data_IF_474094461932
#
_entry.id   IF_474094461932
#
_cell.length_a   1.000
_cell.length_b   1.000
_cell.length_c   1.000
_cell.angle_alpha   90.00
_cell.angle_beta   90.00
_cell.angle_gamma   90.00
#
_symmetry.space_group_name_H-M   'P 1'
#
loop_
_entity.id
_entity.type
_entity.pdbx_description
1 polymer ?
#
# COMPACT_ATOMS: atom_id res chain seq x y z
N UNK A 1 -15.92 -22.49 16.11
CA UNK A 1 -15.95 -22.65 14.72
C UNK A 1 -14.65 -21.73 14.97
N UNK A 2 -13.70 -22.59 14.11
CA UNK A 2 -12.28 -21.96 14.25
C UNK A 2 -11.57 -20.83 13.78
N UNK A 3 -12.69 -20.19 12.97
CA UNK A 3 -12.81 -19.14 12.70
C UNK A 3 -14.00 -17.87 12.62
N UNK A 4 -13.80 -16.72 13.32
CA UNK A 4 -15.24 -16.43 13.36
C UNK A 4 -15.28 -15.13 12.24
N UNK A 5 -16.38 -14.48 11.53
CA UNK A 5 -16.70 -13.67 10.75
C UNK A 5 -15.93 -12.14 11.37
N UNK A 6 -15.67 -11.64 11.03
CA UNK A 6 -14.59 -10.02 11.44
C UNK A 6 -15.94 -9.11 12.03
N UNK A 7 -16.28 -8.95 13.27
CA UNK A 7 -16.72 -7.81 13.94
C UNK A 7 -17.23 -6.91 13.54
N UNK A 8 -16.34 -5.95 12.59
CA UNK A 8 -16.68 -4.86 12.13
C UNK A 8 -17.80 -5.19 10.88
N UNK A 9 -17.42 -6.44 10.15
CA UNK A 9 -18.59 -6.64 9.21
C UNK A 9 -19.73 -7.20 9.36
N UNK A 10 -19.85 -7.91 10.45
CA UNK A 10 -20.79 -8.22 11.34
C UNK A 10 -21.85 -7.05 11.99
N UNK A 11 -21.07 -5.84 11.94
CA UNK A 11 -21.71 -4.16 12.65
C UNK A 11 -21.67 -3.54 11.34
N UNK A 12 -21.31 -3.73 10.22
CA UNK A 12 -21.40 -3.06 9.27
C UNK A 12 -22.89 -3.50 8.24
N UNK A 13 -23.04 -4.85 8.66
CA UNK A 13 -24.11 -5.75 7.87
C UNK A 13 -25.12 -5.83 8.46
N UNK A 14 -25.56 -5.54 10.09
CA UNK A 14 -26.68 -5.33 11.02
C UNK A 14 -26.32 -6.84 11.52
N UNK A 15 -25.51 -7.48 11.90
CA UNK A 15 -25.92 -8.45 12.23
C UNK A 15 -25.25 -8.94 13.90
N UNK A 16 -25.88 -7.49 14.57
CA UNK A 16 -25.60 -7.15 15.84
C UNK A 16 -25.42 -8.75 16.52
N UNK A 17 -25.96 -9.16 17.36
CA UNK A 17 -26.06 -10.54 18.20
C UNK A 17 -25.14 -11.31 17.74
N UNK A 18 -24.12 -11.50 16.13
CA UNK A 18 -23.35 -12.51 16.03
C UNK A 18 -21.67 -11.64 16.40
N UNK A 19 -22.13 -10.13 16.06
CA UNK A 19 -20.79 -9.22 16.27
C UNK A 19 -20.38 -9.72 17.95
N UNK A 20 -21.63 -9.21 18.93
CA UNK A 20 -21.29 -9.11 20.19
C UNK A 20 -20.91 -10.37 20.78
N UNK A 21 -21.27 -12.09 19.97
CA UNK A 21 -20.75 -13.21 20.15
C UNK A 21 -19.48 -13.38 19.85
N UNK A 22 -18.90 -12.77 18.82
CA UNK A 22 -17.40 -12.74 18.13
C UNK A 22 -16.16 -11.72 19.25
N UNK A 23 -17.09 -10.68 19.61
CA UNK A 23 -16.71 -9.53 20.48
C UNK A 23 -16.35 -10.41 21.72
N UNK A 24 -17.04 -10.61 22.43
CA UNK A 24 -17.13 -11.64 23.80
C UNK A 24 -15.87 -12.85 23.90
N UNK A 25 -16.26 -13.64 22.45
CA UNK A 25 -15.28 -14.34 22.92
C UNK A 25 -13.87 -13.84 22.49
N UNK A 26 -13.61 -13.13 21.65
CA UNK A 26 -12.40 -12.40 21.35
C UNK A 26 -12.01 -11.63 23.21
N UNK A 27 -12.60 -11.25 23.62
CA UNK A 27 -12.77 -10.91 24.88
C UNK A 27 -12.23 -11.72 25.90
N UNK A 28 -13.06 -13.01 25.42
CA UNK A 28 -12.55 -14.03 27.14
C UNK A 28 -11.37 -14.50 26.86
N UNK A 29 -10.87 -15.03 29.05
CA UNK A 29 -9.96 -15.14 29.51
C UNK A 29 -8.69 -15.72 28.65
N UNK A 30 -9.13 -16.99 27.77
CA UNK A 30 -8.47 -17.56 26.50
C UNK A 30 -7.61 -16.74 25.95
N UNK A 31 -8.10 -15.48 25.35
CA UNK A 31 -7.29 -14.63 24.46
C UNK A 31 -6.84 -13.08 24.90
N UNK A 32 -7.57 -12.50 25.64
CA UNK A 32 -7.68 -10.96 25.37
C UNK A 32 -7.68 -10.83 27.16
N UNK A 33 -8.67 -11.68 28.16
CA UNK A 33 -8.54 -11.54 29.24
C UNK A 33 -9.00 -10.25 29.91
N UNK A 34 -10.09 -9.79 29.20
CA UNK A 34 -10.47 -8.17 29.23
C UNK A 34 -11.22 -8.56 29.65
N UNK A 35 -12.06 -7.71 31.12
CA UNK A 35 -13.23 -7.43 31.77
C UNK A 35 -14.56 -6.80 30.92
N UNK A 36 -14.18 -6.39 29.90
CA UNK A 36 -15.04 -6.29 28.48
C UNK A 36 -16.05 -6.79 28.58
N UNK A 37 -17.47 -6.75 28.26
CA UNK A 37 -18.87 -7.42 28.13
C UNK A 37 -19.12 -6.55 26.91
N UNK A 38 -19.16 -6.67 25.95
CA UNK A 38 -20.42 -5.73 24.89
C UNK A 38 -21.53 -6.29 24.71
N UNK A 39 -22.80 -5.80 24.70
CA UNK A 39 -24.42 -5.86 24.28
C UNK A 39 -24.54 -5.53 22.84
N UNK A 40 -25.70 -5.75 22.61
CA UNK A 40 -26.18 -5.40 21.06
C UNK A 40 -26.71 -3.86 21.59
N UNK A 41 -26.82 -3.47 22.85
CA UNK A 41 -27.27 -1.96 22.91
C UNK A 41 -25.81 -1.11 22.48
N UNK A 42 -24.66 -1.84 23.32
CA UNK A 42 -23.39 -1.18 23.35
C UNK A 42 -23.05 -1.13 21.80
N UNK A 43 -23.55 -1.64 20.62
CA UNK A 43 -22.93 -1.78 19.61
C UNK A 43 -24.03 -1.44 18.78
N UNK A 44 -25.29 -1.29 18.52
CA UNK A 44 -26.43 -0.86 18.40
C UNK A 44 -26.16 1.12 18.00
N UNK A 45 -25.84 1.20 19.18
CA UNK A 45 -25.09 2.99 19.04
C UNK A 45 -24.23 3.31 18.18
N UNK A 46 -23.31 2.50 17.70
CA UNK A 46 -22.39 2.21 16.77
C UNK A 46 -23.18 2.19 15.10
N UNK A 47 -24.21 1.38 15.19
CA UNK A 47 -25.14 1.55 13.93
C UNK A 47 -25.91 2.34 13.79
N UNK A 48 -26.09 3.80 13.02
CA UNK A 48 -26.15 4.43 12.30
C UNK A 48 -27.21 4.65 11.35
N UNK A 49 -27.08 3.16 10.16
CA UNK A 49 -27.72 3.03 9.09
C UNK A 49 -28.41 1.97 8.66
N UNK A 50 -29.61 2.44 8.77
CA UNK A 50 -30.72 1.08 8.43
C UNK A 50 -30.77 0.42 7.14
N UNK A 51 -30.32 1.41 6.17
CA UNK A 51 -30.23 1.49 4.65
C UNK A 51 -28.80 0.67 3.97
N UNK A 52 -29.12 -0.78 3.92
CA UNK A 52 -27.98 -1.90 2.73
C UNK A 52 -27.74 -0.52 1.81
N UNK A 53 -26.81 -0.14 1.09
CA UNK A 53 -26.40 0.88 0.31
C UNK A 53 -25.36 -0.58 -0.66
N UNK A 54 -25.70 -0.40 -1.69
CA UNK A 54 -24.51 -1.23 -2.80
C UNK A 54 -23.61 -0.14 -3.21
N UNK A 55 -22.13 -0.56 -3.05
CA UNK A 55 -21.12 0.29 -3.00
C UNK A 55 -20.57 -0.11 -4.55
N UNK A 56 -20.41 0.55 -5.10
CA UNK A 56 -19.48 0.54 -6.08
C UNK A 56 -18.15 1.30 -6.49
N UNK A 57 -17.42 1.24 -7.58
CA UNK A 57 -15.92 1.67 -8.04
C UNK A 57 -16.48 3.43 -8.15
N UNK A 58 -17.50 3.96 -8.50
CA UNK A 58 -17.86 5.20 -8.15
C UNK A 58 -17.66 5.83 -6.96
N UNK A 59 -18.04 4.84 -6.11
CA UNK A 59 -17.91 5.47 -4.30
C UNK A 59 -16.83 5.62 -4.42
N UNK A 60 -15.60 5.25 -4.50
CA UNK A 60 -13.86 5.53 -4.40
C UNK A 60 -14.21 7.15 -4.63
N UNK A 61 -14.87 7.75 -5.54
CA UNK A 61 -14.75 9.19 -5.92
C UNK A 61 -16.20 10.17 -5.23
N UNK A 62 -17.05 9.66 -5.03
CA UNK A 62 -18.04 9.94 -4.23
C UNK A 62 -17.90 11.69 -3.00
N UNK A 63 -16.40 11.69 -2.87
CA UNK A 63 -16.35 12.86 -1.92
C UNK A 63 -14.76 13.54 -2.71
N UNK A 64 -14.77 14.74 -2.43
CA UNK A 64 -13.22 15.06 -3.09
C UNK A 64 -11.62 14.45 -2.56
N UNK A 65 -12.25 14.41 -0.97
CA UNK A 65 -11.08 13.70 -0.14
C UNK A 65 -11.24 12.37 -0.35
N UNK A 66 -11.73 11.60 -1.01
CA UNK A 66 -11.59 10.17 -0.89
C UNK A 66 -11.24 10.54 -2.36
N UNK A 67 -11.49 10.96 -3.85
CA UNK A 67 -11.61 11.10 -4.75
C UNK A 67 -10.17 11.51 -4.60
N UNK A 68 -9.46 12.41 -4.12
CA UNK A 68 -7.94 12.55 -3.99
C UNK A 68 -6.60 11.22 -3.74
N UNK A 69 -7.42 10.89 -2.23
CA UNK A 69 -6.78 9.51 -2.18
C UNK A 69 -6.54 8.83 -3.12
N UNK A 70 -7.61 8.01 -3.80
CA UNK A 70 -7.99 7.42 -4.75
C UNK A 70 -7.17 7.62 -6.23
N UNK A 71 -7.08 9.03 -6.41
CA UNK A 71 -6.18 9.60 -7.33
C UNK A 71 -4.80 9.20 -6.79
N UNK A 72 -4.33 9.51 -5.85
CA UNK A 72 -3.20 9.26 -4.95
C UNK A 72 -2.17 7.68 -5.35
N UNK A 73 -3.90 7.37 -4.85
CA UNK A 73 -2.98 5.60 -4.90
C UNK A 73 -3.52 4.76 -6.01
N UNK A 74 -4.27 5.64 -7.31
CA UNK A 74 -3.69 5.04 -8.82
C UNK A 74 -2.54 5.02 -9.36
N UNK A 75 -2.07 6.66 -8.99
CA UNK A 75 -1.01 7.31 -9.61
C UNK A 75 0.14 6.32 -8.61
N UNK A 76 0.30 5.86 -7.19
CA UNK A 76 1.71 5.50 -6.49
C UNK A 76 1.30 3.77 -7.81
N UNK A 77 0.11 3.19 -7.55
CA UNK A 77 -0.07 1.92 -8.89
C UNK A 77 0.74 1.63 -9.91
N UNK A 78 0.29 2.29 -10.52
CA UNK A 78 0.71 2.51 -11.86
C UNK A 78 2.40 2.95 -11.70
N UNK A 79 2.91 4.16 -10.93
CA UNK A 79 4.25 3.79 -10.64
C UNK A 79 4.82 2.67 -10.30
N UNK A 80 4.18 2.42 -9.34
CA UNK A 80 4.35 0.97 -8.83
C UNK A 80 4.85 -0.08 -10.00
N UNK A 81 3.99 -0.36 -10.86
CA UNK A 81 3.58 -1.19 -11.83
C UNK A 81 4.75 -0.93 -13.11
N UNK A 82 4.79 -0.02 -13.22
CA UNK A 82 6.18 0.96 -14.36
C UNK A 82 7.52 0.38 -13.60
N UNK A 83 7.51 1.14 -12.44
CA UNK A 83 9.17 0.41 -11.90
C UNK A 83 9.36 -1.14 -11.58
N UNK A 84 8.15 -2.06 -11.14
CA UNK A 84 8.67 -3.24 -11.37
C UNK A 84 8.64 -4.10 -12.93
N UNK A 85 8.65 -3.62 -14.01
CA UNK A 85 8.48 -4.04 -15.20
C UNK A 85 9.59 -3.92 -15.95
N UNK A 86 10.45 -2.94 -15.13
CA UNK A 86 12.51 -2.91 -15.32
C UNK A 86 12.76 -4.07 -14.74
N UNK A 87 12.43 -4.76 -13.65
CA UNK A 87 12.96 -5.45 -13.14
C UNK A 87 13.20 -6.78 -13.59
N UNK A 88 11.59 -6.93 -14.62
CA UNK A 88 11.68 -8.35 -15.34
C UNK A 88 12.36 -8.32 -16.91
N UNK A 89 12.55 -6.84 -17.23
CA UNK A 89 14.03 -7.14 -18.37
C UNK A 89 15.24 -7.43 -17.66
N UNK A 90 15.54 -6.58 -16.72
CA UNK A 90 16.89 -6.95 -16.44
C UNK A 90 17.22 -8.41 -15.50
N UNK A 91 16.06 -9.05 -14.98
CA UNK A 91 16.61 -10.38 -14.81
C UNK A 91 16.68 -11.58 -15.75
N UNK A 92 15.72 -11.08 -16.80
CA UNK A 92 15.61 -11.91 -18.20
C UNK A 92 17.10 -11.70 -18.69
N UNK A 93 17.66 -10.87 -18.68
CA UNK A 93 19.32 -10.53 -19.37
C UNK A 93 20.14 -11.13 -18.58
N UNK A 94 19.95 -11.63 -17.55
CA UNK A 94 21.19 -12.01 -16.31
C UNK A 94 21.09 -13.80 -16.59
N UNK A 95 20.96 -14.36 -17.59
CA UNK A 95 20.72 -16.26 -18.18
C UNK A 95 21.03 -16.67 -16.72
N UNK A 96 22.35 -16.81 -16.35
CA UNK A 96 23.10 -17.60 -15.20
C UNK A 96 22.54 -17.36 -14.12
N UNK A 97 22.56 -16.27 -13.94
CA UNK A 97 22.37 -15.67 -12.08
C UNK A 97 21.04 -15.22 -11.74
N UNK A 98 20.06 -15.39 -12.38
CA UNK A 98 18.33 -15.12 -12.32
C UNK A 98 17.60 -15.90 -11.02
N UNK A 99 18.42 -17.08 -10.90
CA UNK A 99 18.10 -17.55 -9.65
C UNK A 99 18.21 -17.41 -7.91
N UNK A 100 19.36 -16.92 -8.31
CA UNK A 100 20.24 -16.20 -7.26
C UNK A 100 19.48 -14.67 -6.61
N UNK A 101 19.36 -14.00 -7.99
CA UNK A 101 18.73 -12.73 -7.44
C UNK A 101 17.32 -13.02 -7.00
N UNK A 102 16.72 -13.33 -7.48
CA UNK A 102 14.90 -14.39 -7.69
C UNK A 102 15.35 -14.31 -5.84
N UNK A 103 16.44 -15.34 -5.91
CA UNK A 103 15.90 -15.69 -4.30
C UNK A 103 16.52 -14.34 -3.40
N UNK A 104 17.61 -13.72 -3.16
CA UNK A 104 17.99 -12.92 -2.49
C UNK A 104 16.32 -11.86 -2.50
N UNK A 105 15.48 -11.38 -3.80
CA UNK A 105 14.35 -10.67 -3.19
C UNK A 105 14.11 -11.19 -2.88
N UNK A 106 12.92 -12.76 -2.91
CA UNK A 106 12.70 -13.34 -2.02
C UNK A 106 12.71 -13.19 -0.75
N UNK A 107 13.59 -13.61 0.13
CA UNK A 107 14.78 -13.03 1.03
C UNK A 107 14.64 -11.84 1.64
N UNK A 108 14.70 -11.05 0.75
CA UNK A 108 14.51 -9.35 1.25
C UNK A 108 12.80 -9.27 1.70
N UNK A 109 12.17 -9.97 0.80
CA UNK A 109 10.85 -9.31 0.86
C UNK A 109 10.15 -10.60 2.21
N UNK A 110 10.83 -11.21 2.27
CA UNK A 110 10.44 -12.00 3.91
C UNK A 110 10.36 -11.26 4.74
N UNK A 111 11.75 -10.77 4.88
CA UNK A 111 11.92 -9.74 6.65
C UNK A 111 11.67 -8.71 6.40
N UNK A 112 11.73 -7.49 5.49
CA UNK A 112 10.99 -6.15 5.60
C UNK A 112 10.03 -6.07 6.29
N UNK A 113 8.87 -6.91 6.16
CA UNK A 113 7.59 -6.29 7.13
C UNK A 113 8.32 -6.42 8.48
N UNK A 114 8.82 -7.41 8.74
CA UNK A 114 9.32 -7.55 10.24
C UNK A 114 10.63 -6.48 10.71
N UNK A 115 11.41 -6.17 9.84
CA UNK A 115 12.12 -4.74 10.02
C UNK A 115 11.19 -3.25 9.95
N UNK A 116 10.29 -3.25 8.85
CA UNK A 116 9.14 -2.20 8.98
C UNK A 116 8.47 -2.22 10.45
N UNK A 117 7.93 -3.19 10.95
CA UNK A 117 6.92 -3.78 11.89
C UNK A 117 7.91 -3.38 13.63
N UNK A 118 9.37 -3.33 13.43
CA UNK A 118 9.94 -3.37 14.73
C UNK A 118 10.03 -1.61 14.90
N UNK A 119 11.00 -1.53 13.63
CA UNK A 119 11.06 0.36 13.19
C UNK A 119 9.54 1.16 13.78
N UNK A 120 8.41 0.30 13.39
CA UNK A 120 6.94 1.28 13.84
C UNK A 120 7.08 1.21 15.44
N UNK A 121 7.40 -0.05 15.64
CA UNK A 121 7.31 0.07 17.49
C UNK A 121 8.35 0.66 18.60
N UNK A 122 9.24 0.83 17.78
CA UNK A 122 10.74 1.57 17.95
C UNK A 122 10.16 3.06 17.90
N UNK A 123 10.01 3.51 16.73
CA UNK A 123 10.38 4.63 16.59
C UNK A 123 8.65 5.36 15.98
N UNK A 124 8.36 6.04 17.08
CA UNK A 124 7.17 6.67 17.35
C UNK A 124 6.77 7.85 15.96
N UNK A 125 7.91 8.71 15.55
CA UNK A 125 8.00 9.25 14.10
C UNK A 125 7.87 8.55 13.25
N UNK A 126 8.12 7.53 13.32
CA UNK A 126 8.18 6.34 11.72
C UNK A 126 6.88 5.90 11.23
N UNK A 127 6.64 7.11 10.99
CA UNK A 127 4.85 7.20 10.32
C UNK A 127 4.58 6.37 8.64
N UNK A 128 3.49 6.72 8.06
CA UNK A 128 3.23 5.83 6.90
C UNK A 128 3.77 6.69 6.02
N UNK A 129 3.35 8.28 5.86
CA UNK A 129 3.88 9.06 5.00
C UNK A 129 5.42 9.20 4.85
N UNK A 130 6.22 9.05 6.20
CA UNK A 130 8.16 9.05 5.91
C UNK A 130 8.09 7.77 5.53
N UNK A 131 7.78 6.60 5.68
CA UNK A 131 7.74 5.45 4.80
C UNK A 131 7.44 5.44 3.18
N UNK A 132 6.86 5.90 3.23
CA UNK A 132 6.39 6.17 1.68
C UNK A 132 6.80 7.05 0.67
N UNK A 133 7.44 8.50 1.69
CA UNK A 133 8.48 9.31 1.36
C UNK A 133 10.03 8.95 0.48
N UNK A 134 10.58 8.08 1.26
CA UNK A 134 11.70 7.78 2.25
C UNK A 134 12.01 6.26 1.25
N UNK A 135 10.54 5.62 0.57
CA UNK A 135 11.15 4.26 -0.50
C UNK A 135 11.25 5.51 -1.95
N UNK A 136 10.16 6.17 -2.32
CA UNK A 136 10.25 7.05 -3.62
C UNK A 136 11.67 7.90 -3.79
N UNK A 137 12.12 8.48 -2.56
CA UNK A 137 13.24 9.42 -2.74
C UNK A 137 14.66 8.50 -2.86
N UNK A 138 14.67 7.48 -2.07
CA UNK A 138 15.57 6.10 -2.49
C UNK A 138 15.58 5.56 -3.98
N UNK A 139 14.43 5.52 -4.30
CA UNK A 139 14.34 4.76 -5.64
C UNK A 139 14.41 5.83 -6.79
N UNK A 140 13.98 7.10 -6.37
CA UNK A 140 14.63 8.25 -7.22
C UNK A 140 15.85 8.30 -7.58
N UNK A 141 16.85 8.15 -6.42
CA UNK A 141 18.37 8.55 -6.51
C UNK A 141 18.54 7.71 -6.81
N UNK A 142 18.44 5.82 -6.68
CA UNK A 142 19.17 4.91 -7.59
C UNK A 142 18.72 4.71 -8.71
N UNK A 143 17.55 4.93 -9.54
CA UNK A 143 17.35 5.28 -10.56
C UNK A 143 18.04 6.51 -11.31
N UNK A 144 17.78 8.35 -11.12
CA UNK A 144 18.71 8.61 -10.99
C UNK A 144 20.12 8.49 -11.39
N UNK A 145 21.15 7.49 -10.74
CA UNK A 145 22.26 6.69 -10.67
C UNK A 145 22.67 6.03 -11.94
N UNK A 146 21.54 5.19 -12.08
CA UNK A 146 21.01 4.49 -13.38
C UNK A 146 21.23 5.17 -14.57
N UNK A 147 20.85 6.11 -14.61
CA UNK A 147 20.19 6.94 -15.81
C UNK A 147 21.71 8.11 -16.16
N UNK A 148 22.51 8.41 -14.91
CA UNK A 148 23.31 8.76 -14.75
C UNK A 148 24.76 8.15 -15.82
N UNK A 149 24.53 6.85 -15.49
CA UNK A 149 25.60 5.51 -16.02
C UNK A 149 25.35 4.99 -16.90
N UNK A 150 23.99 5.19 -17.63
CA UNK A 150 23.52 4.89 -19.04
C UNK A 150 24.03 6.16 -19.55
N UNK A 151 23.86 7.27 -19.42
CA UNK A 151 24.42 8.54 -19.67
C UNK A 151 25.58 8.65 -20.23
N UNK A 152 26.81 8.25 -19.38
CA UNK A 152 27.95 8.28 -19.78
C UNK A 152 28.52 7.16 -20.47
N UNK A 153 27.95 6.37 -21.15
CA UNK A 153 28.20 5.16 -21.65
C UNK A 153 28.26 3.64 -21.28
N UNK A 154 27.94 3.40 -19.82
CA UNK A 154 27.63 2.21 -19.45
C UNK A 154 26.65 1.68 -20.08
N UNK A 155 27.05 0.45 -20.83
CA UNK A 155 25.93 -0.26 -20.95
C UNK A 155 24.84 -0.83 -19.99
N UNK A 156 23.32 -1.06 -21.04
CA UNK A 156 22.74 -1.78 -19.46
C UNK A 156 23.01 -2.97 -19.47
N UNK A 157 23.71 -3.99 -19.61
CA UNK A 157 24.05 -5.29 -19.54
C UNK A 157 25.05 -5.20 -18.79
N UNK A 158 25.71 -4.20 -18.74
CA UNK A 158 26.72 -4.15 -17.14
C UNK A 158 25.89 -4.61 -15.80
N UNK A 159 26.89 -5.34 -14.88
CA UNK A 159 26.79 -5.90 -13.84
C UNK A 159 26.00 -4.75 -12.47
N UNK A 160 26.80 -3.63 -12.89
CA UNK A 160 26.41 -2.81 -11.71
C UNK A 160 25.31 -1.78 -11.92
N UNK A 161 24.91 -1.90 -13.53
CA UNK A 161 23.45 -1.32 -13.79
C UNK A 161 22.48 -2.30 -13.42
N UNK A 162 23.04 -3.34 -13.64
CA UNK A 162 21.91 -4.21 -13.40
C UNK A 162 21.53 -4.67 -11.56
N UNK A 163 22.83 -4.48 -10.85
CA UNK A 163 22.59 -4.48 -9.31
C UNK A 163 21.54 -3.35 -8.65
N UNK A 164 22.21 -2.22 -9.68
CA UNK A 164 21.12 -0.99 -8.76
C UNK A 164 19.75 -0.94 -9.54
N UNK A 165 19.41 -1.64 -10.61
CA UNK A 165 18.05 -2.15 -11.14
C UNK A 165 17.01 -2.83 -10.16
N UNK A 166 17.74 -4.06 -10.09
CA UNK A 166 17.58 -4.54 -8.94
C UNK A 166 17.02 -4.61 -7.79
N UNK A 167 17.99 -3.69 -6.82
CA UNK A 167 18.23 -3.28 -5.41
C UNK A 167 17.15 -1.99 -5.62
N UNK A 168 16.96 -1.31 -6.66
CA UNK A 168 15.77 -0.64 -6.71
C UNK A 168 14.32 -0.84 -7.04
N UNK A 169 14.01 -2.14 -7.57
CA UNK A 169 12.99 -2.97 -7.65
C UNK A 169 12.52 -3.44 -6.34
N UNK A 170 13.25 -4.04 -5.88
CA UNK A 170 12.99 -5.17 -4.65
C UNK A 170 12.73 -4.22 -3.21
N UNK A 171 13.31 -2.86 -3.58
CA UNK A 171 12.66 -1.77 -2.45
C UNK A 171 11.43 -1.10 -2.44
N UNK A 172 11.07 -1.27 -3.99
CA UNK A 172 9.98 -1.29 -4.56
C UNK A 172 8.59 -1.94 -4.48
N UNK A 173 9.16 -3.51 -4.66
CA UNK A 173 8.14 -4.72 -4.27
C UNK A 173 8.32 -4.99 -2.89
N UNK A 174 9.02 -4.36 -1.75
CA UNK A 174 8.82 -4.72 -0.52
C UNK A 174 8.49 -3.20 0.26
N UNK A 175 9.29 -2.33 0.22
CA UNK A 175 8.94 -1.00 1.15
C UNK A 175 7.09 -0.12 0.53
N UNK A 176 7.43 0.20 -0.88
CA UNK A 176 6.72 0.88 -1.70
C UNK A 176 5.36 0.29 -1.65
N UNK A 177 5.02 -1.00 -1.81
CA UNK A 177 4.15 -2.29 -1.87
C UNK A 177 3.66 -2.10 -0.42
N UNK A 178 4.54 -2.42 0.42
CA UNK A 178 3.78 -2.38 1.95
C UNK A 178 2.77 -1.30 2.08
N UNK A 179 3.87 -0.15 1.99
CA UNK A 179 2.94 1.21 2.07
C UNK A 179 1.35 1.43 1.78
N UNK A 180 1.64 1.12 0.21
CA UNK A 180 0.41 1.19 -0.78
C UNK A 180 -0.62 0.47 0.10
N UNK A 181 -0.81 -1.00 0.52
CA UNK A 181 -1.44 -1.65 1.39
C UNK A 181 -2.03 -1.13 2.55
N UNK A 182 -0.96 -0.66 2.78
CA UNK A 182 -0.75 -0.45 4.43
C UNK A 182 -2.16 1.17 4.24
N UNK A 183 -2.07 2.06 3.45
CA UNK A 183 -2.87 3.27 3.21
C UNK A 183 -4.13 2.87 3.11
N UNK A 184 -3.81 1.89 2.03
CA UNK A 184 -5.36 1.62 1.57
C UNK A 184 -5.98 0.44 2.42
N UNK A 185 -5.69 0.33 3.35
CA UNK A 185 -6.61 -0.82 4.36
C UNK A 185 -6.81 0.39 5.26
N UNK A 186 -6.16 1.34 6.14
CA UNK A 186 -6.20 2.18 6.53
C UNK A 186 -6.88 3.52 6.61
N UNK A 187 -7.01 3.73 5.12
CA UNK A 187 -7.95 5.08 5.11
C UNK A 187 -8.84 4.92 4.08
N UNK A 188 -9.35 3.86 3.41
CA UNK A 188 -10.86 3.10 2.96
C UNK A 188 -11.55 2.78 3.75
N UNK A 189 -12.79 3.46 4.04
CA UNK A 189 -14.34 3.13 5.16
C UNK A 189 -14.33 1.33 4.06
N UNK A 190 -14.63 0.41 5.87
CA UNK A 190 -14.34 -0.99 5.74
C UNK A 190 -15.77 -1.25 4.76
N UNK A 191 -17.08 -0.61 4.20
CA UNK A 191 -17.66 -1.03 3.41
C UNK A 191 -17.54 -0.82 2.10
N UNK A 192 -16.09 -0.21 1.59
CA UNK A 192 -15.58 0.29 0.20
C UNK A 192 -14.34 -0.36 0.24
N UNK A 193 -13.70 -0.51 1.20
CA UNK A 193 -11.69 -1.15 1.04
C UNK A 193 -11.84 -2.27 0.11
N UNK A 194 -12.21 -3.43 0.07
CA UNK A 194 -11.81 -4.41 -1.17
C UNK A 194 -12.54 -3.93 -1.92
N UNK A 195 -13.40 -3.14 -2.44
CA UNK A 195 -13.33 -2.57 -3.99
C UNK A 195 -12.01 -1.50 -4.15
N UNK A 196 -11.69 -0.78 -3.14
CA UNK A 196 -10.40 -0.24 -3.53
C UNK A 196 -9.10 -0.96 -3.83
N UNK A 197 -9.24 -2.10 -3.24
CA UNK A 197 -8.01 -3.23 -3.25
C UNK A 197 -8.34 -3.67 -4.47
N UNK A 198 -9.72 -4.44 -4.79
CA UNK A 198 -9.97 -4.57 -6.53
C UNK A 198 -9.21 -3.76 -7.59
N UNK A 199 -9.67 -2.93 -7.55
CA UNK A 199 -9.42 -1.84 -8.67
C UNK A 199 -8.81 -1.02 -8.97
N UNK A 200 -7.58 -0.92 -7.62
CA UNK A 200 -6.03 -0.50 -7.37
C UNK A 200 -5.25 -1.91 -7.82
N UNK A 201 -5.57 -3.09 -7.62
CA UNK A 201 -5.29 -4.12 -8.06
C UNK A 201 -5.19 -4.33 -9.64
N UNK A 202 -6.35 -3.78 -10.64
CA UNK A 202 -6.95 -3.93 -11.76
C UNK A 202 -6.06 -2.60 -12.62
N UNK A 203 -5.94 -1.73 -11.84
CA UNK A 203 -5.01 -0.66 -12.40
C UNK A 203 -3.43 -0.94 -12.05
N UNK A 204 -2.61 -1.93 -11.35
CA UNK A 204 -1.47 -2.15 -11.61
C UNK A 204 -1.22 -2.99 -12.94
N UNK A 205 -2.30 -4.15 -13.12
CA UNK A 205 -2.13 -4.42 -14.43
C UNK A 205 -2.21 -4.18 -15.38
N UNK A 206 -2.98 -3.01 -15.56
CA UNK A 206 -3.06 -1.86 -16.37
C UNK A 206 -1.96 -1.38 -17.04
N UNK A 207 -1.26 -0.86 -16.09
CA UNK A 207 0.35 -0.11 -15.53
C UNK A 207 1.36 -1.12 -16.01
N UNK A 208 0.85 -2.63 -15.54
CA UNK A 208 2.18 -3.17 -15.98
C UNK A 208 2.16 -3.84 -17.87
N UNK A 209 0.62 -3.55 -18.27
CA UNK A 209 0.21 -3.61 -19.74
C UNK A 209 0.70 -3.24 -20.78
N UNK A 210 0.83 -1.54 -20.09
CA UNK A 210 1.48 -0.19 -20.51
C UNK A 210 2.87 -0.54 -20.54
N UNK A 211 3.46 -0.79 -19.38
CA UNK A 211 4.71 -0.56 -19.41
C UNK A 211 5.66 -1.92 -20.26
N UNK A 212 4.74 -2.99 -20.50
CA UNK A 212 5.28 -3.62 -21.18
C UNK A 212 5.67 -3.01 -22.79
N UNK A 213 4.42 -2.63 -22.98
CA UNK A 213 3.99 -2.62 -24.72
C UNK A 213 5.13 -1.00 -24.85
N UNK A 214 5.35 -0.18 -23.33
CA UNK A 214 6.04 1.36 -24.08
C UNK A 214 7.56 0.71 -23.63
N UNK A 215 7.88 0.10 -22.46
CA UNK A 215 9.25 -0.04 -22.13
C UNK A 215 9.96 -1.25 -22.85
N UNK A 216 9.40 -2.19 -23.56
CA UNK A 216 10.22 -2.70 -24.28
C UNK A 216 10.61 -2.39 -25.57
N UNK A 217 10.24 -2.18 -26.56
CA UNK A 217 10.22 -1.19 -27.67
C UNK A 217 11.71 -0.35 -27.12
N UNK A 218 11.23 0.60 -26.41
CA UNK A 218 12.08 1.64 -25.86
C UNK A 218 13.74 1.27 -25.49
N UNK A 219 13.99 0.14 -24.77
CA UNK A 219 14.87 -0.48 -24.60
C UNK A 219 15.69 -1.07 -25.72
N UNK A 220 15.16 -1.15 -26.39
CA UNK A 220 16.50 -1.70 -27.85
C UNK A 220 16.25 -0.22 -28.46
N UNK A 221 15.53 0.58 -28.71
CA UNK A 221 15.49 1.64 -29.88
C UNK A 221 16.35 2.94 -28.59
N UNK A 222 15.77 3.40 -27.46
CA UNK A 222 16.62 4.52 -26.82
C UNK A 222 16.58 3.96 -25.34
N UNK A 223 17.45 3.22 -24.65
CA UNK A 223 17.71 3.13 -23.26
C UNK A 223 17.49 3.50 -22.34
N UNK A 224 17.98 5.00 -22.94
CA UNK A 224 18.24 6.20 -21.38
C UNK A 224 15.90 6.51 -21.37
N UNK A 225 15.56 6.45 -22.23
CA UNK A 225 14.02 6.72 -22.43
C UNK A 225 13.45 6.23 -21.58
N UNK A 226 13.71 4.75 -21.95
CA UNK A 226 13.34 3.41 -21.01
C UNK A 226 13.22 3.50 -19.23
N UNK A 227 14.13 4.11 -18.80
CA UNK A 227 14.81 4.77 -17.50
C UNK A 227 13.97 6.24 -17.16
N UNK A 228 14.20 7.07 -18.01
CA UNK A 228 13.77 8.55 -17.18
C UNK A 228 12.28 8.15 -17.34
N UNK A 229 11.25 7.38 -18.21
CA UNK A 229 9.87 7.45 -17.92
C UNK A 229 9.62 6.77 -16.60
N UNK A 230 9.62 5.81 -15.75
CA UNK A 230 9.70 5.67 -14.75
C UNK A 230 10.51 6.83 -13.83
N UNK A 231 11.33 7.62 -13.74
CA UNK A 231 11.94 8.21 -12.95
C UNK A 231 10.55 9.88 -12.60
N UNK A 232 10.37 9.96 -14.41
CA UNK A 232 9.24 10.96 -13.65
C UNK A 232 8.12 10.86 -13.17
N UNK A 233 7.81 9.89 -13.06
CA UNK A 233 6.78 8.88 -12.60
C UNK A 233 7.02 8.87 -11.01
N UNK A 234 7.98 8.52 -10.81
CA UNK A 234 8.79 8.45 -9.52
C UNK A 234 8.47 10.41 -8.82
N UNK A 235 9.05 10.64 -9.59
CA UNK A 235 9.12 12.38 -8.95
C UNK A 235 7.85 12.87 -8.90
N UNK A 236 6.94 12.33 -9.70
CA UNK A 236 5.60 13.09 -10.01
C UNK A 236 5.07 12.52 -8.48
N UNK A 237 4.73 11.37 -8.30
CA UNK A 237 4.61 10.26 -7.49
C UNK A 237 4.94 11.09 -5.97
N UNK A 238 6.19 10.82 -5.96
CA UNK A 238 6.57 11.98 -4.86
C UNK A 238 6.01 13.36 -4.35
N UNK A 239 6.00 14.00 -5.27
CA UNK A 239 5.86 15.22 -5.29
C UNK A 239 4.03 15.24 -4.76
N UNK A 240 3.86 14.99 -5.69
CA UNK A 240 1.95 14.72 -5.08
C UNK A 240 1.87 13.89 -4.08
N UNK A 241 2.35 12.58 -3.42
CA UNK A 241 2.75 12.47 -2.41
C UNK A 241 2.99 13.54 -0.68
N UNK A 242 4.02 13.64 -1.38
CA UNK A 242 4.64 14.78 -0.22
C UNK A 242 2.86 15.73 0.23
N UNK A 243 2.47 16.38 -0.43
CA UNK A 243 1.26 17.65 -0.65
C UNK A 243 0.20 16.30 -0.04
N UNK A 244 -0.57 15.31 -0.81
CA UNK A 244 -1.24 15.04 -0.78
C UNK A 244 -1.79 14.06 0.84
N UNK A 245 -0.74 13.09 0.63
CA UNK A 245 -0.60 11.96 1.57
C UNK A 245 -0.48 12.02 3.33
N UNK A 246 -1.40 12.18 3.84
CA UNK A 246 -1.35 12.24 5.46
C UNK A 246 -0.83 10.98 6.26
N UNK A 247 -0.61 11.76 7.28
CA UNK A 247 0.27 10.68 8.56
C UNK A 247 -1.23 9.86 8.73
N UNK A 248 -1.05 8.49 8.63
CA UNK A 248 -2.09 7.79 8.90
C UNK A 248 -2.17 6.41 10.45
N UNK A 249 -0.80 6.73 11.16
CA UNK A 249 -0.14 5.85 12.24
C UNK A 249 -1.08 6.43 13.58
N UNK A 250 -1.46 5.72 14.46
CA UNK A 250 -1.91 6.35 15.33
C UNK A 250 -3.52 6.31 15.28
N UNK A 251 -4.11 6.39 14.24
CA UNK A 251 -5.25 6.77 13.83
C UNK A 251 -6.49 6.05 13.65
N UNK A 252 -7.79 6.06 14.07
CA UNK A 252 -8.99 5.21 14.16
C UNK A 252 -8.95 4.77 12.53
N UNK A 253 -9.81 3.69 12.34
CA UNK A 253 -10.21 2.83 11.21
C UNK A 253 -11.41 3.90 10.99
N UNK A 254 -11.55 3.79 9.48
CA UNK A 254 -12.80 4.46 8.96
C UNK A 254 -13.51 3.08 8.68
N UNK A 255 -14.88 2.86 9.31
CA UNK A 255 -16.25 2.35 8.88
C UNK A 255 -16.91 2.19 8.14
N UNK A 256 -17.38 4.11 8.15
CA UNK A 256 -18.81 4.31 6.98
C UNK A 256 -18.18 5.04 6.14
N UNK A 257 -18.63 5.62 5.09
CA UNK A 257 -18.61 6.76 3.93
C UNK A 257 -18.81 8.05 4.80
N UNK A 258 -19.76 8.03 5.84
CA UNK A 258 -20.13 9.39 6.41
C UNK A 258 -18.26 9.87 7.47
N UNK A 259 -17.90 9.08 7.29
CA UNK A 259 -16.76 9.58 8.64
C UNK A 259 -15.46 9.78 6.96
N UNK A 260 -15.41 9.12 6.32
CA UNK A 260 -14.74 9.53 4.91
C UNK A 260 -14.87 11.10 4.37
N UNK A 261 -16.32 11.63 4.69
CA UNK A 261 -16.82 13.06 4.11
C UNK A 261 -16.19 14.42 5.13
N UNK A 262 -16.00 13.79 6.54
CA UNK A 262 -16.19 14.67 7.76
C UNK A 262 -14.71 14.65 8.04
N UNK A 263 -14.31 13.71 7.85
CA UNK A 263 -12.61 13.30 8.23
C UNK A 263 -12.59 12.62 9.43
N UNK A 264 -11.47 12.31 9.63
CA UNK A 264 -10.74 11.82 10.83
C UNK A 264 -11.31 12.46 12.21
N UNK A 265 -12.50 12.84 12.35
CA UNK A 265 -12.59 12.94 14.12
C UNK A 265 -11.59 12.61 14.89
N UNK A 266 -10.87 13.41 15.62
CA UNK A 266 -9.83 12.70 16.13
C UNK A 266 -10.14 12.15 17.70
N UNK A 267 -10.20 11.11 16.97
CA UNK A 267 -10.21 9.52 17.40
C UNK A 267 -8.64 8.97 17.35
N UNK A 268 -8.16 9.50 18.05
CA UNK A 268 -6.67 9.34 18.43
C UNK A 268 -7.21 8.08 19.12
N UNK A 269 -6.45 6.69 18.83
CA UNK A 269 -6.43 5.90 19.88
C UNK A 269 -5.78 5.70 21.35
N UNK A 270 -6.66 5.55 22.24
CA UNK A 270 -6.50 6.17 23.66
C UNK A 270 -4.49 5.97 24.03
N UNK A 271 -4.06 6.65 24.24
CA UNK A 271 -2.31 6.44 24.14
C UNK A 271 -2.46 4.98 24.80
N UNK A 272 -3.32 4.79 26.20
CA UNK A 272 -3.07 3.75 26.72
C UNK A 272 -3.63 2.19 25.91
N UNK A 273 -4.12 1.99 24.81
CA UNK A 273 -3.97 1.12 23.87
C UNK A 273 -2.59 1.02 22.78
N UNK A 274 -1.62 1.80 22.73
CA UNK A 274 -0.76 1.79 21.85
C UNK A 274 0.56 1.63 22.65
N UNK A 275 0.60 1.60 24.16
CA UNK A 275 2.01 0.91 24.94
C UNK A 275 2.36 -0.46 24.59
#
# INVERSE_FOLDING_TARGET
MLFHESPRWLIATGKLNKACEVLNDIAHQRWNNTKARFTTEDISYIHKNDKKRFYTFYHLFSSPRLAKQSLMQILSMFTYAMVSNTYLYTVSGLHDSVIMFVFLDGLFRLFTPFIIIFLDIQLPGFGRKIQFIGALVIEGILFGIVILLIALGYDYDNIAVSILVIITTMINDCVFWINIVQITTQRYPTVIRSIAFGSLHSIKHIGSIVGLVILTPLLKSWTLGAFIIPEILIVITLITGFFLQPETKGKALMDQMVEANFGRLENELPRALIR
#
